data_IF_240964232485
#
_entry.id   IF_240964232485
#
_cell.length_a   1.000
_cell.length_b   1.000
_cell.length_c   1.000
_cell.angle_alpha   90.00
_cell.angle_beta   90.00
_cell.angle_gamma   90.00
#
_symmetry.space_group_name_H-M   'P 1'
#
loop_
_entity.id
_entity.type
_entity.pdbx_description
1 polymer ?
#
# COMPACT_ATOMS: atom_id res chain seq x y z
N UNK A 1 -6.03 22.96 -0.56
CA UNK A 1 -6.65 24.06 0.26
C UNK A 1 -6.03 25.37 -0.25
N UNK A 2 -4.61 25.56 -0.63
CA UNK A 2 -4.18 26.62 -0.74
C UNK A 2 -3.39 27.25 0.36
N UNK A 3 -3.27 26.30 1.57
CA UNK A 3 -2.44 26.41 2.90
C UNK A 3 -1.22 26.66 2.70
N UNK A 4 -0.79 25.44 1.87
CA UNK A 4 0.83 25.48 1.75
C UNK A 4 1.40 25.60 -0.12
N UNK A 5 2.68 25.96 -0.69
CA UNK A 5 3.22 25.82 -1.79
C UNK A 5 3.54 24.06 -2.18
N UNK A 6 4.36 23.84 -0.96
CA UNK A 6 5.29 22.94 -0.44
C UNK A 6 4.98 22.24 0.22
N UNK A 7 5.13 20.76 0.81
CA UNK A 7 5.31 19.95 2.22
C UNK A 7 6.17 19.01 2.49
N UNK A 8 7.17 18.72 2.75
CA UNK A 8 7.89 17.09 2.89
C UNK A 8 6.80 16.53 4.04
N UNK A 9 6.54 15.63 3.56
CA UNK A 9 5.94 14.73 3.94
C UNK A 9 6.48 12.79 3.65
N UNK A 10 6.09 12.37 4.98
CA UNK A 10 6.96 10.74 4.88
C UNK A 10 7.16 10.25 6.34
N UNK A 11 7.51 9.52 6.75
CA UNK A 11 7.82 8.61 7.74
C UNK A 11 8.96 8.06 8.09
N UNK A 12 10.03 7.81 9.47
CA UNK A 12 10.33 6.83 9.46
C UNK A 12 10.12 5.98 11.12
N UNK A 13 11.14 5.07 10.95
CA UNK A 13 10.65 4.32 12.18
C UNK A 13 11.77 3.50 12.39
N UNK A 14 12.19 3.27 13.80
CA UNK A 14 13.58 2.83 13.92
C UNK A 14 13.09 1.10 15.16
N UNK A 15 13.64 -0.14 14.64
CA UNK A 15 13.92 -1.70 15.16
C UNK A 15 14.10 -1.19 16.18
N UNK A 16 13.35 -1.51 17.43
CA UNK A 16 13.82 -1.20 19.31
C UNK A 16 13.39 -2.66 19.88
N UNK A 17 13.72 -2.98 20.60
CA UNK A 17 13.50 -3.91 21.61
C UNK A 17 12.21 -3.78 21.99
N UNK A 18 11.62 -2.51 22.35
CA UNK A 18 9.97 -2.22 22.62
C UNK A 18 8.84 -2.40 22.33
N UNK A 19 9.25 -2.36 20.74
CA UNK A 19 8.85 -2.68 19.27
C UNK A 19 8.22 -3.94 18.92
N UNK A 20 9.81 -4.55 18.95
CA UNK A 20 9.84 -6.09 18.77
C UNK A 20 8.96 -7.08 19.96
N UNK A 21 9.09 -6.51 21.01
CA UNK A 21 8.73 -7.20 22.39
C UNK A 21 7.08 -6.91 22.35
N UNK A 22 6.27 -5.80 21.62
CA UNK A 22 5.01 -5.73 21.88
C UNK A 22 4.49 -6.58 20.42
N UNK A 23 5.04 -6.31 19.04
CA UNK A 23 4.19 -7.05 18.21
C UNK A 23 4.53 -8.34 18.70
N UNK A 24 5.46 -9.39 19.24
CA UNK A 24 6.04 -10.70 19.40
C UNK A 24 4.77 -11.05 20.47
N UNK A 25 3.96 -10.34 21.43
CA UNK A 25 3.03 -10.57 22.65
C UNK A 25 1.94 -10.44 21.87
N UNK A 26 1.48 -9.84 20.38
CA UNK A 26 0.23 -9.91 20.33
C UNK A 26 0.04 -11.75 18.87
N UNK A 27 1.63 -12.16 19.12
CA UNK A 27 1.48 -13.22 18.62
C UNK A 27 1.35 -13.25 16.72
N UNK A 28 2.00 -11.85 16.22
CA UNK A 28 1.61 -11.99 14.69
C UNK A 28 3.05 -11.89 14.09
N UNK A 29 4.12 -11.89 14.58
CA UNK A 29 5.09 -12.37 14.04
C UNK A 29 5.19 -13.54 13.37
N UNK A 30 6.05 -13.42 11.63
CA UNK A 30 6.44 -14.49 11.39
C UNK A 30 7.82 -15.45 11.55
N UNK A 31 8.08 -16.40 12.32
CA UNK A 31 9.61 -17.07 12.62
C UNK A 31 10.43 -17.25 11.05
N UNK A 32 9.96 -16.92 10.06
CA UNK A 32 10.63 -17.38 8.93
C UNK A 32 10.24 -15.62 8.17
N UNK A 33 10.40 -15.93 7.07
CA UNK A 33 10.32 -14.63 6.10
C UNK A 33 8.66 -14.57 5.55
N UNK A 34 8.00 -13.42 5.98
CA UNK A 34 6.55 -12.98 5.65
C UNK A 34 6.04 -13.41 4.01
N UNK A 35 4.90 -13.88 3.88
CA UNK A 35 4.81 -14.31 2.64
C UNK A 35 3.36 -13.60 2.26
N UNK A 36 3.39 -12.26 1.94
CA UNK A 36 2.03 -11.39 2.15
C UNK A 36 1.12 -12.33 0.62
N UNK A 37 -0.25 -12.64 0.97
CA UNK A 37 -1.25 -12.95 0.26
C UNK A 37 -1.28 -14.62 0.39
N UNK A 38 -0.16 -15.32 0.81
CA UNK A 38 -0.13 -17.26 0.54
C UNK A 38 -1.02 -17.48 1.46
N UNK A 39 -1.05 -18.68 1.33
CA UNK A 39 -1.94 -19.29 2.17
C UNK A 39 -1.32 -20.04 2.88
N UNK A 40 -0.22 -20.10 3.17
CA UNK A 40 0.74 -20.47 4.67
C UNK A 40 1.27 -19.23 5.30
N UNK A 41 0.82 -18.44 4.79
CA UNK A 41 1.49 -16.82 6.08
C UNK A 41 0.79 -16.80 7.42
N UNK A 42 1.56 -16.30 8.58
CA UNK A 42 1.36 -16.81 9.50
C UNK A 42 1.84 -15.78 10.15
N UNK A 43 2.34 -14.64 9.92
CA UNK A 43 2.29 -13.29 10.50
C UNK A 43 3.51 -12.34 9.60
N UNK A 44 3.77 -11.03 10.35
CA UNK A 44 4.58 -10.28 9.92
C UNK A 44 6.13 -10.40 10.10
N UNK A 45 7.12 -9.53 9.62
CA UNK A 45 8.20 -9.56 9.96
C UNK A 45 8.47 -7.93 10.33
N UNK A 46 9.16 -7.43 10.59
CA UNK A 46 9.33 -5.68 11.53
C UNK A 46 10.60 -5.55 10.71
N UNK A 47 10.35 -4.63 10.14
CA UNK A 47 11.62 -3.46 9.33
C UNK A 47 11.60 -2.18 10.17
N UNK A 48 12.78 -1.28 9.75
CA UNK A 48 13.52 -0.25 9.80
C UNK A 48 13.67 0.61 8.51
N UNK A 49 13.33 2.16 9.17
CA UNK A 49 13.60 2.81 7.63
C UNK A 49 13.02 4.25 7.37
N UNK A 50 13.45 5.10 6.56
CA UNK A 50 12.57 6.78 6.21
C UNK A 50 11.91 6.45 4.89
N UNK A 51 10.90 7.01 4.41
CA UNK A 51 10.89 7.69 3.01
C UNK A 51 10.25 8.95 3.26
N UNK A 52 10.40 9.64 2.68
CA UNK A 52 10.02 11.50 2.31
C UNK A 52 9.68 11.49 0.61
N UNK A 53 8.10 11.95 0.62
CA UNK A 53 8.30 13.04 -0.92
C UNK A 53 8.19 14.07 -0.57
N UNK A 54 8.12 14.98 -1.28
CA UNK A 54 8.01 16.93 -1.46
C UNK A 54 6.95 16.63 -2.69
N UNK A 55 5.60 16.77 -1.79
CA UNK A 55 4.29 17.51 -2.10
C UNK A 55 4.75 19.00 -3.10
N UNK A 56 4.59 19.43 -3.62
CA UNK A 56 4.30 20.78 -4.16
C UNK A 56 2.64 21.04 -5.29
N UNK A 57 2.42 22.69 -4.90
CA UNK A 57 1.39 22.72 -5.55
C UNK A 57 1.31 23.02 -7.43
N UNK A 58 0.61 22.38 -8.16
CA UNK A 58 0.82 22.94 -9.31
C UNK A 58 1.72 24.02 -9.94
N UNK A 59 0.72 25.30 -9.16
CA UNK A 59 1.15 26.71 -9.70
C UNK A 59 2.42 27.16 -9.06
N UNK A 60 2.94 26.54 -8.20
CA UNK A 60 4.74 26.71 -7.42
C UNK A 60 5.74 25.60 -8.35
N UNK A 61 5.12 24.62 -8.91
CA UNK A 61 6.54 23.92 -9.82
C UNK A 61 7.18 24.85 -10.35
N UNK A 62 8.66 24.11 -10.78
CA UNK A 62 9.24 24.70 -11.16
C UNK A 62 10.54 23.85 -12.09
N UNK A 63 10.00 22.45 -11.69
CA UNK A 63 10.53 20.92 -12.65
C UNK A 63 9.38 20.29 -13.47
N UNK A 64 9.25 19.22 -13.87
CA UNK A 64 8.23 18.49 -14.37
C UNK A 64 8.45 17.77 -12.59
N UNK A 65 7.13 16.82 -12.26
CA UNK A 65 6.99 16.18 -10.83
C UNK A 65 7.28 14.84 -11.76
N UNK A 66 7.95 14.19 -10.70
CA UNK A 66 7.76 12.69 -11.03
C UNK A 66 6.58 12.13 -11.44
N UNK A 67 5.10 12.52 -10.54
CA UNK A 67 3.52 12.07 -10.87
C UNK A 67 3.04 13.01 -9.94
N UNK A 68 1.77 13.03 -9.77
CA UNK A 68 0.35 13.93 -9.25
C UNK A 68 -0.15 12.74 -7.92
N UNK A 69 -0.18 12.92 -6.80
CA UNK A 69 -1.04 12.73 -6.15
C UNK A 69 -2.97 13.03 -6.19
N UNK A 70 -3.51 12.38 -7.33
CA UNK A 70 -4.49 12.53 -7.71
C UNK A 70 -5.40 12.23 -6.62
N UNK A 71 -5.81 11.39 -6.18
CA UNK A 71 -6.66 10.84 -5.40
C UNK A 71 -5.88 10.29 -3.31
N UNK A 72 -6.65 10.77 -2.62
CA UNK A 72 -6.63 10.26 -1.11
C UNK A 72 -7.61 9.95 -0.66
N UNK A 73 -7.78 9.58 0.33
CA UNK A 73 -8.52 8.93 1.68
C UNK A 73 -7.39 8.66 2.79
N UNK A 74 -8.05 8.80 4.49
CA UNK A 74 -7.49 8.37 5.18
C UNK A 74 -9.38 8.27 5.94
N UNK A 75 -9.94 7.03 6.47
CA UNK A 75 -10.67 6.79 6.70
C UNK A 75 -10.90 5.80 8.55
N UNK A 76 -11.85 5.46 9.08
CA UNK A 76 -11.66 4.31 9.80
C UNK A 76 -12.87 3.64 10.21
N UNK A 77 -12.86 2.46 10.45
CA UNK A 77 -13.63 1.42 10.05
C UNK A 77 -14.22 0.81 11.63
N UNK A 78 -13.46 1.29 12.91
CA UNK A 78 -13.55 1.14 14.51
C UNK A 78 -14.06 -0.19 14.64
N UNK A 79 -13.73 -1.18 14.10
CA UNK A 79 -14.05 -2.59 14.18
C UNK A 79 -12.87 -2.94 15.53
N UNK A 80 -11.78 -3.08 15.70
CA UNK A 80 -10.75 -3.92 16.56
C UNK A 80 -9.45 -3.40 16.88
N UNK A 81 -9.15 -2.68 18.06
CA UNK A 81 -7.81 -2.14 18.22
C UNK A 81 -6.56 -2.07 17.67
N UNK A 82 -6.64 -4.24 16.55
CA UNK A 82 -5.24 -4.38 16.22
C UNK A 82 -5.93 -5.12 15.30
N UNK A 83 -6.87 -5.12 14.32
CA UNK A 83 -7.40 -6.65 14.01
C UNK A 83 -8.16 -5.66 12.72
N UNK A 84 -8.18 -5.84 11.28
CA UNK A 84 -9.66 -5.12 10.40
C UNK A 84 -10.94 -6.29 10.67
N UNK A 85 -11.71 -5.80 9.96
CA UNK A 85 -12.97 -6.26 9.82
C UNK A 85 -12.72 -7.60 8.83
N UNK A 86 -13.70 -8.28 9.00
CA UNK A 86 -13.57 -9.66 7.79
C UNK A 86 -13.67 -9.65 6.68
N UNK A 87 -14.70 -8.54 6.19
CA UNK A 87 -15.52 -8.13 5.01
C UNK A 87 -14.67 -7.29 4.35
N UNK A 88 -13.51 -6.37 5.19
CA UNK A 88 -12.65 -5.80 4.58
C UNK A 88 -12.95 -4.24 4.09
N UNK A 89 -14.04 -3.88 5.53
CA UNK A 89 -14.72 -2.49 5.11
C UNK A 89 -14.10 -1.02 5.63
N UNK A 90 -13.14 -1.26 6.26
CA UNK A 90 -11.88 -0.13 6.35
C UNK A 90 -11.19 0.09 4.96
N UNK A 91 -10.64 -1.03 4.59
CA UNK A 91 -9.80 -1.14 3.15
C UNK A 91 -10.62 -0.76 2.20
N UNK A 92 -11.67 -1.15 1.91
CA UNK A 92 -12.98 -0.88 0.97
C UNK A 92 -13.03 0.63 1.03
N UNK A 93 -13.77 1.07 2.24
CA UNK A 93 -14.08 2.84 2.67
C UNK A 93 -12.76 3.30 1.68
N UNK A 94 -11.32 3.14 2.33
CA UNK A 94 -10.44 4.30 1.82
C UNK A 94 -10.03 4.09 0.59
N UNK A 95 -9.94 2.98 -0.04
CA UNK A 95 -9.67 2.94 -1.42
C UNK A 95 -10.82 3.14 -2.27
N UNK A 96 -12.10 3.17 -2.00
CA UNK A 96 -13.63 4.00 -2.48
C UNK A 96 -12.90 5.31 -2.53
N UNK A 97 -13.09 5.91 -1.78
CA UNK A 97 -12.60 7.23 -1.64
C UNK A 97 -11.84 7.96 -2.20
N UNK A 98 -10.35 7.14 -1.91
CA UNK A 98 -9.37 7.66 -3.15
C UNK A 98 -9.42 7.69 -4.53
N UNK A 99 -10.26 6.86 -5.01
CA UNK A 99 -10.41 6.25 -6.21
C UNK A 99 -11.34 7.97 -6.70
N UNK A 100 -12.18 7.63 -5.80
CA UNK A 100 -13.37 8.76 -5.94
C UNK A 100 -13.13 10.31 -6.42
N UNK A 101 -12.26 10.11 -5.43
CA UNK A 101 -11.76 11.84 -5.05
C UNK A 101 -10.70 12.24 -6.45
N UNK A 102 -9.82 11.10 -7.10
CA UNK A 102 -8.82 11.06 -8.52
C UNK A 102 -9.61 11.37 -9.74
N UNK A 103 -11.40 10.62 -9.68
CA UNK A 103 -11.79 10.95 -10.65
C UNK A 103 -11.32 9.92 -11.92
N UNK A 104 -10.61 8.91 -11.40
CA UNK A 104 -10.23 8.21 -12.21
C UNK A 104 -10.77 6.49 -12.36
N UNK A 105 -11.20 6.07 -13.44
CA UNK A 105 -12.02 4.79 -13.64
C UNK A 105 -10.90 3.51 -13.18
N UNK A 106 -12.20 2.67 -12.45
CA UNK A 106 -11.21 1.71 -12.14
C UNK A 106 -10.39 0.37 -13.23
N UNK A 107 -11.09 0.67 -14.42
CA UNK A 107 -9.64 0.17 -15.54
C UNK A 107 -8.90 1.13 -15.84
N UNK A 108 -8.49 2.02 -15.37
CA UNK A 108 -7.06 2.58 -15.50
C UNK A 108 -6.48 2.52 -14.62
N UNK A 109 -6.60 1.74 -13.25
CA UNK A 109 -5.54 1.44 -11.92
C UNK A 109 -4.71 0.24 -13.19
N UNK A 110 -3.57 1.01 -13.11
CA UNK A 110 -2.61 -0.09 -13.43
C UNK A 110 -2.00 -1.14 -12.48
N UNK A 111 -1.53 -0.53 -11.22
CA UNK A 111 -1.14 -0.93 -10.14
C UNK A 111 -1.84 -1.34 -8.87
N UNK A 112 -1.35 -1.90 -7.92
CA UNK A 112 -1.47 -1.79 -6.88
C UNK A 112 -0.40 -2.16 -5.92
N UNK A 113 -0.33 -1.07 -5.07
CA UNK A 113 0.91 -1.37 -3.68
C UNK A 113 0.32 -1.57 -2.76
N UNK A 114 -0.14 -2.75 -2.06
CA UNK A 114 -1.12 -3.39 -1.53
C UNK A 114 -0.43 -3.41 0.45
N UNK A 115 -1.13 -3.08 1.47
CA UNK A 115 -0.72 -3.31 2.86
C UNK A 115 0.34 -4.55 2.89
N UNK A 116 -0.47 -5.47 2.27
CA UNK A 116 -0.25 -6.96 2.61
C UNK A 116 1.21 -6.84 3.71
N UNK A 117 0.69 -7.40 4.88
CA UNK A 117 1.24 -7.80 5.84
C UNK A 117 2.44 -9.48 6.51
N UNK A 118 1.36 -9.61 5.42
CA UNK A 118 1.25 -11.30 5.57
C UNK A 118 0.84 -11.92 6.68
N UNK A 119 -0.12 -11.16 7.62
CA UNK A 119 -0.73 -11.74 8.55
C UNK A 119 -2.13 -12.45 8.10
N UNK A 120 -2.69 -13.45 9.23
CA UNK A 120 -4.27 -13.56 8.04
C UNK A 120 -4.92 -13.08 7.88
N UNK A 121 -5.52 -11.79 9.33
CA UNK A 121 -6.65 -11.45 9.34
C UNK A 121 -6.72 -10.16 8.22
N UNK A 122 -5.33 -9.41 8.14
CA UNK A 122 -4.86 -8.47 7.45
C UNK A 122 -5.38 -8.67 5.54
N UNK A 123 -4.35 -9.68 5.61
CA UNK A 123 -3.99 -10.10 3.95
C UNK A 123 -5.87 -10.44 3.60
N UNK A 124 -6.41 -11.22 4.40
CA UNK A 124 -7.82 -11.88 4.20
C UNK A 124 -9.00 -10.61 4.06
N UNK A 125 -8.77 -9.48 4.50
CA UNK A 125 -9.30 -8.64 5.21
C UNK A 125 -9.44 -7.45 3.89
N UNK A 126 -7.75 -7.06 3.51
CA UNK A 126 -7.76 -6.39 2.29
C UNK A 126 -8.06 -6.86 0.56
N UNK A 127 -7.93 -8.58 0.63
CA UNK A 127 -7.74 -9.26 -0.06
C UNK A 127 -9.73 -8.97 -0.48
N UNK A 128 -10.20 -9.23 0.54
CA UNK A 128 -11.67 -8.96 0.21
C UNK A 128 -12.39 -7.78 -0.08
N UNK A 129 -11.85 -6.34 0.60
CA UNK A 129 -11.79 -5.11 -0.01
C UNK A 129 -11.33 -5.30 -1.28
N UNK A 130 -10.37 -5.71 -2.05
CA UNK A 130 -9.78 -5.62 -3.38
C UNK A 130 -10.96 -6.40 -4.16
N UNK A 131 -11.69 -7.56 -4.11
CA UNK A 131 -12.77 -8.22 -4.77
C UNK A 131 -14.33 -7.55 -5.05
N UNK A 132 -14.14 -7.24 -3.53
CA UNK A 132 -15.61 -5.73 -3.51
C UNK A 132 -15.47 -4.48 -4.76
N UNK A 133 -14.43 -3.93 -4.73
CA UNK A 133 -14.45 -3.04 -5.51
C UNK A 133 -13.76 -2.96 -6.89
N UNK A 134 -13.05 -4.66 -7.01
CA UNK A 134 -12.75 -4.73 -8.46
C UNK A 134 -13.38 -5.68 -9.31
N UNK A 135 -13.94 -6.69 -8.07
CA UNK A 135 -14.66 -7.83 -9.20
C UNK A 135 -13.71 -8.82 -9.31
N UNK A 136 -13.89 -9.99 -10.42
CA UNK A 136 -12.71 -10.60 -10.66
C UNK A 136 -11.71 -10.23 -11.30
N UNK A 137 -11.54 -8.96 -12.05
CA UNK A 137 -10.08 -8.17 -12.55
C UNK A 137 -9.31 -7.24 -11.83
N UNK A 138 -9.01 -8.11 -10.64
CA UNK A 138 -8.20 -7.47 -9.70
C UNK A 138 -6.74 -6.97 -10.58
N UNK A 139 -6.15 -5.74 -10.71
CA UNK A 139 -5.12 -4.97 -11.28
C UNK A 139 -3.87 -6.21 -10.71
N UNK A 140 -2.72 -6.01 -11.30
CA UNK A 140 -1.83 -6.89 -10.61
C UNK A 140 -1.32 -5.84 -9.48
N UNK A 141 -1.00 -6.42 -8.54
CA UNK A 141 -0.62 -6.23 -7.31
C UNK A 141 0.21 -6.81 -6.35
N UNK A 142 1.12 -6.22 -5.52
CA UNK A 142 2.09 -7.05 -4.75
C UNK A 142 2.37 -5.78 -3.21
N UNK A 143 3.26 -6.52 -2.49
CA UNK A 143 3.43 -5.95 -1.04
C UNK A 143 5.14 -5.82 -0.79
N UNK A 144 5.78 -4.87 -0.85
CA UNK A 144 7.00 -4.82 -0.88
C UNK A 144 7.69 -4.96 0.62
N UNK A 145 6.74 -5.08 1.96
CA UNK A 145 7.03 -5.66 3.19
C UNK A 145 8.11 -6.92 2.89
N UNK A 146 7.82 -7.88 2.18
CA UNK A 146 8.65 -9.26 1.98
C UNK A 146 10.12 -8.87 1.80
N UNK A 147 10.25 -7.74 0.94
CA UNK A 147 11.27 -7.19 1.07
C UNK A 147 12.47 -6.35 2.33
N UNK A 148 11.21 -5.51 2.63
CA UNK A 148 11.78 -4.37 3.70
C UNK A 148 11.18 -4.73 5.00
N UNK A 149 10.78 -5.59 5.71
CA UNK A 149 9.65 -5.59 6.85
C UNK A 149 8.40 -4.63 6.61
N UNK A 150 7.42 -5.03 7.88
CA UNK A 150 6.24 -3.50 8.13
C UNK A 150 7.41 -2.71 8.93
N UNK A 151 8.01 -1.70 8.25
CA UNK A 151 8.16 -0.55 9.14
C UNK A 151 7.55 0.68 9.38
N UNK A 152 6.02 -0.13 10.26
CA UNK A 152 5.09 0.96 10.98
C UNK A 152 4.84 2.09 10.56
N UNK A 153 5.66 3.31 11.04
CA UNK A 153 5.48 4.22 11.28
C UNK A 153 6.56 5.42 9.95
N UNK A 154 7.25 4.46 9.44
CA UNK A 154 7.42 4.85 7.76
C UNK A 154 7.16 4.12 6.69
N UNK A 155 6.23 3.05 6.98
CA UNK A 155 5.48 2.15 6.45
C UNK A 155 5.25 2.66 4.58
N UNK A 156 3.80 3.86 4.90
CA UNK A 156 3.38 4.11 4.00
C UNK A 156 4.17 5.54 3.31
N UNK A 157 4.93 5.94 4.04
CA UNK A 157 5.95 6.52 3.00
C UNK A 157 6.96 5.84 2.70
N UNK A 158 7.55 4.78 2.86
CA UNK A 158 8.56 4.22 1.66
C UNK A 158 7.47 3.58 0.56
N UNK A 159 6.61 3.36 1.05
CA UNK A 159 5.63 2.67 0.07
C UNK A 159 5.09 3.22 -1.45
N UNK A 160 4.50 4.55 -0.44
CA UNK A 160 4.67 6.01 -1.53
C UNK A 160 5.79 6.34 -2.29
N UNK A 161 6.99 6.32 -1.96
CA UNK A 161 8.12 6.32 -2.89
C UNK A 161 8.27 5.10 -3.68
N UNK A 162 7.78 3.86 -3.52
CA UNK A 162 7.66 2.84 -4.38
C UNK A 162 6.65 3.25 -5.29
N UNK A 163 5.79 3.80 -5.22
CA UNK A 163 4.56 3.95 -6.31
C UNK A 163 5.12 4.60 -6.92
N UNK A 164 5.72 5.86 -6.66
CA UNK A 164 6.13 6.86 -7.59
C UNK A 164 7.07 6.38 -8.62
N UNK A 165 7.95 5.41 -8.10
CA UNK A 165 9.06 4.38 -8.51
C UNK A 165 8.08 3.90 -9.74
N UNK A 166 7.59 3.77 -9.20
CA UNK A 166 6.74 2.46 -10.62
C UNK A 166 6.50 3.32 -11.47
N UNK A 167 5.70 4.41 -11.47
CA UNK A 167 4.98 5.38 -12.15
C UNK A 167 6.53 5.41 -13.35
N UNK A 168 7.52 6.48 -12.83
CA UNK A 168 8.76 7.19 -12.78
C UNK A 168 9.37 6.08 -14.00
N UNK A 169 9.89 5.23 -13.37
CA UNK A 169 10.38 3.93 -14.35
C UNK A 169 9.47 2.92 -15.00
N UNK A 170 8.43 2.80 -14.87
CA UNK A 170 7.80 1.54 -15.26
C UNK A 170 8.04 0.14 -14.55
N UNK A 171 8.05 0.06 -13.57
CA UNK A 171 8.27 -0.70 -12.71
C UNK A 171 7.01 -1.57 -11.53
N UNK A 172 7.03 -2.78 -11.54
CA UNK A 172 5.87 -3.42 -10.76
C UNK A 172 7.18 -4.52 -9.83
N UNK A 173 7.16 -4.29 -8.38
CA UNK A 173 7.98 -5.10 -7.68
C UNK A 173 7.43 -6.32 -7.56
N UNK A 174 8.09 -7.59 -7.41
CA UNK A 174 7.38 -8.66 -6.74
C UNK A 174 6.87 -8.86 -5.76
N UNK A 175 5.63 -9.74 -5.31
CA UNK A 175 5.60 -10.34 -3.87
C UNK A 175 6.57 -11.27 -3.54
N UNK A 176 6.75 -11.21 -2.90
CA UNK A 176 7.93 -12.09 -2.79
C UNK A 176 7.57 -13.45 -1.47
N UNK A 177 7.90 -14.81 -1.70
CA UNK A 177 7.81 -15.70 -0.87
C UNK A 177 6.42 -16.79 -1.02
N UNK A 178 5.60 -15.73 -2.12
CA UNK A 178 4.19 -16.22 -2.60
C UNK A 178 4.02 -17.66 -3.22
N UNK A 179 3.73 -18.49 -2.85
CA UNK A 179 3.42 -20.29 -3.39
C UNK A 179 1.97 -20.56 -4.26
N UNK A 180 0.77 -20.12 -3.18
CA UNK A 180 -0.17 -20.81 -3.23
C UNK A 180 -1.17 -19.65 -2.89
N UNK A 181 -2.10 -19.06 -3.79
CA UNK A 181 -3.25 -18.29 -2.73
C UNK A 181 -3.75 -18.37 -1.98
N UNK A 182 -4.15 -17.92 -1.06
CA UNK A 182 -5.19 -17.71 0.12
C UNK A 182 -6.50 -18.26 -0.04
N UNK A 183 -7.48 -19.10 0.25
CA UNK A 183 -8.42 -19.60 -0.14
C UNK A 183 -10.06 -18.44 0.55
N UNK A 184 -9.58 -17.45 1.10
CA UNK A 184 -10.60 -16.65 1.28
C UNK A 184 -10.53 -15.69 0.26
N UNK A 185 -9.92 -15.19 -0.61
CA UNK A 185 -10.03 -14.65 -2.11
C UNK A 185 -9.64 -15.54 -3.31
N UNK A 186 -8.92 -16.03 -3.24
CA UNK A 186 -8.19 -16.73 -4.34
C UNK A 186 -7.14 -15.87 -5.28
N UNK A 187 -6.86 -14.83 -4.43
CA UNK A 187 -6.47 -13.97 -5.27
C UNK A 187 -4.22 -13.79 -5.69
N UNK A 188 -4.05 -14.06 -6.89
CA UNK A 188 -2.80 -13.97 -6.90
C UNK A 188 -2.18 -12.46 -7.20
N UNK A 189 -1.11 -12.28 -6.33
CA UNK A 189 -0.31 -11.22 -6.96
C UNK A 189 0.89 -11.40 -7.63
N UNK A 190 1.39 -10.12 -8.20
CA UNK A 190 2.66 -9.90 -9.08
C UNK A 190 3.78 -10.67 -8.52
N UNK A 191 4.33 -11.80 -8.96
CA UNK A 191 5.24 -12.49 -8.47
C UNK A 191 6.88 -12.40 -8.99
N UNK A 192 6.59 -11.73 -10.39
CA UNK A 192 7.77 -11.30 -11.09
C UNK A 192 8.13 -10.01 -10.93
N UNK A 193 9.47 -9.59 -10.99
CA UNK A 193 9.89 -8.11 -11.21
C UNK A 193 9.80 -7.54 -12.67
N UNK A 194 8.82 -6.75 -12.77
CA UNK A 194 8.92 -6.57 -14.01
C UNK A 194 9.27 -4.94 -14.00
N UNK A 195 10.05 -4.39 -15.44
CA UNK A 195 9.98 -3.15 -15.78
C UNK A 195 10.13 -2.66 -16.92
N UNK A 196 10.08 -1.60 -17.47
CA UNK A 196 9.24 -0.63 -18.55
C UNK A 196 8.06 -1.17 -18.85
N UNK A 197 7.01 -0.89 -18.11
CA UNK A 197 5.71 -1.03 -18.14
C UNK A 197 4.92 -0.06 -18.50
N UNK A 198 4.37 0.57 -19.20
CA UNK A 198 3.47 1.76 -18.87
C UNK A 198 2.85 1.50 -18.04
N UNK A 199 3.49 2.40 -17.19
CA UNK A 199 2.57 2.44 -15.48
C UNK A 199 2.25 3.63 -15.24
N UNK A 200 0.49 3.94 -15.10
CA UNK A 200 0.38 5.57 -15.45
C UNK A 200 -0.76 5.50 -13.80
N UNK A 201 -1.59 5.28 -13.23
CA UNK A 201 -2.11 4.77 -12.22
C UNK A 201 -1.29 3.92 -11.03
N UNK A 202 -1.16 4.70 -10.14
CA UNK A 202 -0.81 3.57 -8.75
C UNK A 202 -1.60 3.80 -7.62
N UNK A 203 -2.40 2.48 -7.12
CA UNK A 203 -3.10 2.67 -5.90
C UNK A 203 -2.04 1.75 -4.72
N UNK A 204 -1.78 3.22 -4.00
CA UNK A 204 -0.96 2.61 -2.36
C UNK A 204 -2.01 2.54 -1.61
N UNK A 205 -1.93 1.19 -0.82
CA UNK A 205 -2.51 1.05 0.53
C UNK A 205 -1.87 0.79 2.12
N UNK A 206 -2.42 1.57 3.22
CA UNK A 206 -1.82 1.29 4.20
C UNK A 206 -2.95 1.26 5.40
N UNK A 207 -2.96 0.51 6.37
CA UNK A 207 -3.85 0.33 7.35
C UNK A 207 -2.91 0.05 8.88
N UNK A 208 -3.99 0.42 9.59
CA UNK A 208 -2.98 0.83 10.58
C UNK A 208 -4.05 0.06 11.92
N UNK A 209 -3.36 -0.02 13.10
CA UNK A 209 -4.08 -0.39 14.34
C UNK A 209 -5.32 0.92 14.86
N UNK A 210 -6.38 0.45 15.37
CA UNK A 210 -7.16 1.52 15.38
C UNK A 210 -8.31 1.60 14.62
N UNK A 211 -7.79 0.62 13.53
CA UNK A 211 -8.77 1.02 12.13
C UNK A 211 -8.57 2.39 11.38
N UNK A 212 -6.94 2.88 11.65
CA UNK A 212 -6.81 3.88 10.42
C UNK A 212 -6.50 3.93 9.02
N UNK A 213 -7.15 3.52 8.06
CA UNK A 213 -6.73 3.24 7.24
C UNK A 213 -6.93 4.25 6.01
N UNK A 214 -5.68 4.40 5.29
CA UNK A 214 -5.29 4.94 4.13
C UNK A 214 -4.91 4.42 3.04
N UNK A 215 -5.36 5.10 1.96
CA UNK A 215 -5.26 5.16 0.61
C UNK A 215 -4.90 6.41 -0.50
N UNK A 216 -4.03 6.36 -1.25
CA UNK A 216 -3.67 7.00 -2.08
C UNK A 216 -3.22 6.61 -3.46
N UNK A 217 -3.82 7.75 -4.26
CA UNK A 217 -3.83 7.89 -5.63
C UNK A 217 -2.78 8.43 -6.68
N UNK A 218 -1.79 7.79 -6.73
CA UNK A 218 -0.79 8.34 -7.59
C UNK A 218 -0.91 8.26 -9.40
N UNK A 219 -0.62 9.08 -9.85
CA UNK A 219 -1.05 9.44 -11.74
C UNK A 219 -0.15 10.11 -12.13
N UNK A 220 0.53 9.50 -13.75
CA UNK A 220 1.24 10.03 -14.48
C UNK A 220 0.56 11.67 -14.66
N UNK A 221 1.49 12.49 -15.01
CA UNK A 221 1.69 13.43 -15.28
C UNK A 221 1.68 14.10 -17.00
N UNK A 222 0.92 14.29 -17.45
CA UNK A 222 0.58 15.30 -18.74
C UNK A 222 0.82 15.90 -19.31
N UNK A 223 2.61 16.44 -18.33
CA UNK A 223 3.52 17.67 -18.20
C UNK A 223 4.16 17.29 -19.64
N UNK A 224 4.62 17.81 -20.18
CA UNK A 224 5.59 17.75 -21.50
C UNK A 224 7.08 17.90 -20.48
N UNK A 225 7.80 16.93 -21.33
CA UNK A 225 9.00 16.40 -20.29
C UNK A 225 9.87 17.51 -21.16
#
# INVERSE_FOLDING_TARGET
>A
HGLLDAAIVGGTDALCRFTLNGFNSLMILDKTHCRPFDRSRTGLNLGEGAGYLVLQSESSLQRTPYCELSGYANTNEAYHQTGSSPEGDGAFLSMSEAIASSGISLEEIDYINVHGTGTPGNDASEGMALRRIFGEYVPPFSSVKAFIGHTLGASEGIEAVYSVLSIDKGLIYPNLNFTDAMPETGLIPETSFQEGIPIRHVLSNSFGFGGNDSSLLFSATNFPA
#
